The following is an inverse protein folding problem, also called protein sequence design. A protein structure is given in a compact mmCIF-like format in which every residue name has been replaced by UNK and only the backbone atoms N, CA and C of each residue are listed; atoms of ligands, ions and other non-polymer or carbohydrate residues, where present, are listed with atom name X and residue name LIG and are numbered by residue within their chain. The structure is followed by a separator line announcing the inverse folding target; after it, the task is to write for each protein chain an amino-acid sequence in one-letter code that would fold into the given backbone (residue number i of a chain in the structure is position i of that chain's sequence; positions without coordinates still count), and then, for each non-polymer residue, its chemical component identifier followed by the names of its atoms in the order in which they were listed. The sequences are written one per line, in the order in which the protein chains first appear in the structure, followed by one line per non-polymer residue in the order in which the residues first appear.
data_IF_794562575278
#
_entry.id   IF_794562575278
#
_cell.length_a   1.000
_cell.length_b   1.000
_cell.length_c   1.000
_cell.angle_alpha   90.00
_cell.angle_beta   90.00
_cell.angle_gamma   90.00
#
_symmetry.space_group_name_H-M   'P 1'
#
loop_
_entity.id
_entity.type
_entity.pdbx_description
1 polymer ?
#
# COMPACT_ATOMS: atom_id res chain seq x y z
N UNK A 1 48.92 -12.16 -50.35
CA UNK A 1 48.76 -12.13 -48.71
C UNK A 1 47.53 -11.90 -48.69
N UNK A 2 46.47 -13.04 -48.31
CA UNK A 2 44.53 -12.61 -48.19
C UNK A 2 44.52 -11.94 -46.39
N UNK A 3 44.27 -10.64 -46.77
CA UNK A 3 43.56 -9.86 -44.96
C UNK A 3 42.62 -11.02 -44.37
N UNK A 4 42.38 -11.54 -43.17
CA UNK A 4 41.77 -11.82 -42.59
C UNK A 4 40.93 -11.00 -41.71
N UNK A 5 39.99 -10.20 -41.74
CA UNK A 5 38.86 -10.02 -41.20
C UNK A 5 38.26 -10.67 -40.41
N UNK A 6 38.63 -9.79 -39.09
CA UNK A 6 38.16 -10.56 -38.09
C UNK A 6 36.88 -9.81 -37.59
N UNK A 7 35.32 -10.35 -37.15
CA UNK A 7 33.69 -9.32 -36.93
C UNK A 7 34.02 -9.70 -35.54
N UNK A 8 33.85 -8.90 -34.71
CA UNK A 8 33.28 -8.57 -33.43
C UNK A 8 32.53 -9.24 -32.97
N UNK A 9 32.51 -10.52 -32.35
CA UNK A 9 30.87 -11.06 -31.86
C UNK A 9 30.29 -9.82 -30.90
N UNK A 10 29.41 -9.07 -31.19
CA UNK A 10 28.57 -8.67 -30.05
C UNK A 10 28.15 -9.49 -28.53
N UNK A 11 28.11 -9.93 -27.74
CA UNK A 11 27.37 -10.34 -27.02
C UNK A 11 26.26 -9.69 -26.35
N UNK A 12 25.24 -9.81 -27.00
CA UNK A 12 23.93 -9.53 -25.89
C UNK A 12 23.46 -10.09 -24.54
N UNK A 13 24.16 -9.56 -23.83
CA UNK A 13 23.90 -9.75 -22.45
C UNK A 13 21.98 -9.72 -22.19
N UNK A 14 21.32 -10.37 -22.06
CA UNK A 14 20.13 -10.30 -21.93
C UNK A 14 19.55 -10.03 -20.79
N UNK A 15 19.21 -9.13 -20.25
CA UNK A 15 19.26 -8.60 -18.60
C UNK A 15 18.29 -9.24 -18.15
N UNK A 16 17.95 -10.12 -17.59
CA UNK A 16 16.94 -10.85 -17.09
C UNK A 16 16.56 -10.27 -15.81
N UNK A 17 15.17 -9.37 -16.23
CA UNK A 17 14.57 -8.84 -15.35
C UNK A 17 14.16 -9.47 -14.37
N UNK A 18 14.03 -9.11 -12.70
CA UNK A 18 13.75 -10.30 -11.66
C UNK A 18 11.95 -10.50 -11.87
N UNK A 19 11.65 -11.48 -12.21
CA UNK A 19 10.23 -11.67 -12.18
C UNK A 19 9.28 -11.58 -11.19
N UNK A 20 10.21 -11.37 -9.91
CA UNK A 20 9.17 -11.55 -8.00
C UNK A 20 8.67 -9.88 -7.87
N UNK A 21 7.74 -9.21 -8.43
CA UNK A 21 6.90 -7.86 -7.85
C UNK A 21 6.10 -8.69 -6.85
N UNK A 22 6.70 -9.45 -5.91
CA UNK A 22 5.96 -9.83 -4.65
C UNK A 22 6.16 -8.97 -3.49
N UNK A 23 4.97 -8.39 -3.52
CA UNK A 23 4.85 -7.51 -1.87
C UNK A 23 6.01 -8.11 -1.11
N UNK A 24 6.65 -7.14 -0.37
CA UNK A 24 7.81 -7.34 1.04
C UNK A 24 7.19 -7.63 1.97
N UNK A 25 7.31 -8.04 2.74
CA UNK A 25 7.26 -8.45 4.02
C UNK A 25 7.14 -6.94 4.80
N UNK A 26 6.78 -6.45 5.67
CA UNK A 26 5.77 -5.26 6.46
C UNK A 26 6.69 -5.59 7.73
N UNK A 27 7.54 -4.59 8.11
CA UNK A 27 7.98 -4.74 9.97
C UNK A 27 6.55 -4.14 9.80
N UNK A 28 5.99 -4.05 11.35
CA UNK A 28 4.89 -3.63 12.37
C UNK A 28 4.68 -1.64 12.20
N UNK A 29 6.29 -1.20 12.40
CA UNK A 29 6.58 -0.54 13.13
C UNK A 29 5.96 0.85 11.26
N UNK A 30 6.22 0.12 10.08
CA UNK A 30 6.25 0.25 8.96
C UNK A 30 4.80 0.69 8.64
N UNK A 31 4.16 -0.54 9.22
CA UNK A 31 2.68 -0.29 8.96
C UNK A 31 1.71 1.00 10.10
N UNK A 32 2.35 0.99 10.83
CA UNK A 32 1.70 1.89 11.83
C UNK A 32 2.06 3.34 11.58
N UNK A 33 3.22 3.69 11.02
CA UNK A 33 3.75 4.80 10.59
C UNK A 33 3.17 4.77 8.64
N UNK A 34 2.76 4.14 8.20
CA UNK A 34 1.50 4.27 7.23
C UNK A 34 0.74 4.62 7.63
N UNK A 35 -0.47 3.76 8.61
CA UNK A 35 -1.54 4.52 9.36
C UNK A 35 -1.76 5.69 9.21
N UNK A 36 -0.49 5.81 9.93
CA UNK A 36 -0.13 8.07 10.51
C UNK A 36 -0.47 8.99 9.37
N UNK A 37 0.03 8.03 8.13
CA UNK A 37 0.49 9.10 7.05
C UNK A 37 -1.35 8.67 6.17
N UNK A 38 -2.15 7.83 6.24
CA UNK A 38 -3.21 8.20 5.94
C UNK A 38 -4.29 8.57 6.76
N UNK A 39 -3.88 9.48 7.92
CA UNK A 39 -4.43 10.33 9.24
C UNK A 39 -4.24 11.76 8.06
N UNK A 40 -2.86 11.87 8.28
CA UNK A 40 -2.51 13.09 7.67
C UNK A 40 -3.16 13.73 6.31
N UNK A 41 -3.44 12.48 5.49
CA UNK A 41 -3.81 12.76 3.94
C UNK A 41 -5.62 12.80 4.03
N UNK A 42 -6.16 12.28 5.19
CA UNK A 42 -7.74 12.26 5.18
C UNK A 42 -8.22 13.34 6.44
N UNK A 43 -7.15 14.25 6.93
CA UNK A 43 -7.50 14.94 7.85
C UNK A 43 -8.64 16.15 7.18
N UNK A 44 -8.92 15.92 6.48
CA UNK A 44 -9.41 17.07 5.44
C UNK A 44 -10.86 16.39 5.12
N UNK A 45 -11.97 17.02 4.58
CA UNK A 45 -13.31 16.43 4.10
C UNK A 45 -13.12 15.32 2.52
N UNK A 46 -11.76 15.94 2.12
CA UNK A 46 -11.10 15.47 1.19
C UNK A 46 -9.56 14.71 1.21
N UNK A 47 -8.94 14.10 0.15
CA UNK A 47 -7.79 13.14 -0.08
C UNK A 47 -6.65 14.40 -0.31
N UNK A 48 -5.82 14.64 0.83
CA UNK A 48 -4.59 15.36 -0.12
C UNK A 48 -3.23 13.99 -0.54
N UNK A 49 -3.06 13.59 -1.45
CA UNK A 49 -2.21 13.24 -2.19
C UNK A 49 -0.82 13.93 -2.06
N UNK A 50 -0.61 15.37 -2.07
CA UNK A 50 0.59 16.19 -1.94
C UNK A 50 1.23 15.89 -0.23
N UNK A 51 0.09 15.53 0.78
CA UNK A 51 0.66 14.66 1.89
C UNK A 51 1.53 13.17 1.72
N UNK A 52 1.52 12.49 1.14
CA UNK A 52 1.65 11.39 0.64
C UNK A 52 3.46 11.92 0.32
N UNK A 53 3.46 12.33 -1.13
CA UNK A 53 4.33 12.62 -2.07
C UNK A 53 5.44 13.42 -0.74
N UNK A 54 4.76 14.09 0.18
CA UNK A 54 6.04 15.02 1.48
C UNK A 54 6.50 13.46 2.20
N UNK A 55 5.50 12.96 2.98
CA UNK A 55 6.33 11.95 3.50
C UNK A 55 6.88 10.66 2.75
N UNK A 56 7.61 10.81 1.41
CA UNK A 56 8.26 10.01 1.00
C UNK A 56 7.61 9.07 -0.02
N UNK A 57 6.54 9.09 -0.46
CA UNK A 57 5.31 8.48 -0.82
C UNK A 57 5.93 8.88 -2.37
N UNK A 58 5.59 7.39 -3.32
CA UNK A 58 5.75 7.96 -4.79
C UNK A 58 4.51 6.83 -5.67
N UNK A 59 3.75 7.97 -6.23
CA UNK A 59 2.54 7.39 -7.07
C UNK A 59 2.95 6.24 -8.19
N UNK A 60 2.51 4.98 -8.22
CA UNK A 60 2.66 4.05 -9.17
C UNK A 60 2.10 4.35 -10.33
N UNK A 61 3.06 4.39 -10.95
CA UNK A 61 1.94 3.96 -12.84
C UNK A 61 1.49 2.44 -13.47
N UNK A 62 0.40 3.18 -13.41
CA UNK A 62 -0.29 1.52 -14.42
C UNK A 62 -0.37 1.58 -15.48
N UNK A 63 0.01 1.02 -16.06
CA UNK A 63 -0.23 0.58 -17.88
C UNK A 63 -0.77 -0.38 -17.66
N UNK A 64 -1.66 -0.48 -18.93
CA UNK A 64 -2.28 -1.60 -19.76
C UNK A 64 -0.63 -2.86 -20.57
N UNK A 65 -0.98 -3.91 -20.96
CA UNK A 65 -0.40 -5.25 -21.63
C UNK A 65 0.46 -4.58 -22.72
N UNK A 66 -0.52 -3.19 -23.39
CA UNK A 66 0.41 -2.73 -24.37
C UNK A 66 0.98 -1.65 -23.87
N UNK A 67 1.41 -1.07 -22.54
CA UNK A 67 2.37 -0.20 -22.14
C UNK A 67 1.56 1.52 -22.06
N UNK A 68 0.21 1.51 -22.26
CA UNK A 68 -0.48 2.79 -22.08
C UNK A 68 -1.29 2.48 -20.41
N UNK A 69 -1.09 4.29 -20.50
CA UNK A 69 -1.60 4.37 -18.60
C UNK A 69 -2.69 4.08 -18.82
N UNK A 70 -3.32 3.61 -17.53
CA UNK A 70 -4.50 3.27 -17.25
C UNK A 70 -5.58 4.90 -16.76
N UNK A 71 -5.88 5.42 -17.15
CA UNK A 71 -6.88 6.82 -16.64
C UNK A 71 -7.50 6.46 -15.54
N UNK A 72 -8.13 5.34 -15.44
CA UNK A 72 -9.22 4.76 -14.60
C UNK A 72 -8.27 4.04 -13.66
N UNK A 73 -6.83 4.25 -13.51
CA UNK A 73 -6.64 3.01 -12.55
C UNK A 73 -6.52 2.96 -11.26
N UNK A 74 -6.65 2.00 -9.92
CA UNK A 74 -6.15 2.45 -8.95
C UNK A 74 -5.14 3.55 -8.58
N UNK A 75 -5.41 4.28 -7.55
CA UNK A 75 -4.03 5.25 -7.23
C UNK A 75 -3.78 4.84 -6.54
N UNK A 76 -1.95 4.09 -6.43
CA UNK A 76 -1.40 3.29 -5.79
C UNK A 76 -0.46 4.39 -5.66
N UNK A 77 0.51 4.27 -4.00
CA UNK A 77 1.68 4.60 -3.92
C UNK A 77 2.29 3.88 -3.28
N UNK A 78 3.68 3.75 -3.59
CA UNK A 78 4.51 2.51 -3.16
C UNK A 78 6.00 3.47 -2.22
N UNK A 79 6.65 3.05 -1.45
CA UNK A 79 7.64 3.45 -0.58
C UNK A 79 9.21 2.96 -0.76
N UNK A 80 10.32 3.68 -0.96
CA UNK A 80 11.61 3.06 -1.11
C UNK A 80 12.18 2.26 0.29
N UNK A 81 11.89 2.98 1.55
CA UNK A 81 11.88 2.18 2.08
C UNK A 81 11.03 1.31 2.68
N UNK A 82 9.75 1.76 2.92
CA UNK A 82 9.12 0.98 4.19
C UNK A 82 8.17 0.06 2.83
N UNK A 83 8.01 -1.20 3.75
CA UNK A 83 6.93 -2.30 2.40
C UNK A 83 5.28 -2.34 2.72
N UNK A 84 4.88 -1.43 3.16
CA UNK A 84 3.84 -1.34 2.65
C UNK A 84 3.07 -0.58 1.51
N UNK A 85 2.08 -0.94 0.58
CA UNK A 85 1.15 0.17 -0.35
C UNK A 85 0.68 0.86 0.23
N UNK A 86 0.26 2.37 -0.27
CA UNK A 86 -0.99 3.11 0.01
C UNK A 86 -2.07 3.20 -1.12
N UNK A 87 -3.48 2.70 -0.90
CA UNK A 87 -4.09 2.93 -2.20
C UNK A 87 -4.95 3.79 -1.94
N UNK A 88 -5.12 4.76 -2.47
CA UNK A 88 -6.78 6.08 -2.60
C UNK A 88 -7.96 5.56 -3.16
N UNK A 89 -9.18 6.08 -2.39
CA UNK A 89 -10.41 5.36 -3.16
C UNK A 89 -10.86 7.14 -4.27
N UNK A 90 -10.40 7.63 -4.05
CA UNK A 90 -10.73 8.75 -4.91
C UNK A 90 -9.97 9.56 -4.50
N UNK A 91 -9.48 11.18 -5.21
CA UNK A 91 -9.10 11.79 -4.96
C UNK A 91 -9.98 13.58 -4.48
N UNK A 92 -11.46 13.06 -4.91
CA UNK A 92 -12.10 14.61 -4.89
C UNK A 92 -13.84 13.64 -3.50
N UNK A 93 -14.23 14.65 -3.04
CA UNK A 93 -14.92 14.05 -2.46
C UNK A 93 -14.39 13.46 -0.82
N UNK A 94 -15.23 12.07 -0.37
CA UNK A 94 -15.15 11.49 0.82
C UNK A 94 -14.65 9.96 0.11
N UNK A 95 -13.27 9.99 1.05
CA UNK A 95 -12.98 8.59 0.62
C UNK A 95 -12.12 8.24 1.52
N UNK A 96 -11.64 6.86 1.25
CA UNK A 96 -10.15 6.17 2.11
C UNK A 96 -9.31 6.43 1.75
N UNK A 97 -7.97 6.47 2.75
CA UNK A 97 -6.61 5.76 2.16
C UNK A 97 -6.54 4.89 3.03
N UNK A 98 -5.86 3.41 2.33
CA UNK A 98 -6.29 2.19 2.04
C UNK A 98 -4.56 1.97 2.54
N UNK A 99 -4.01 1.54 3.72
CA UNK A 99 -2.78 0.63 3.77
C UNK A 99 -3.01 -0.65 3.18
N UNK A 100 -2.44 -1.16 2.45
CA UNK A 100 -2.05 -2.32 2.43
C UNK A 100 -0.42 -2.97 2.60
N UNK A 101 -0.47 -4.02 3.90
CA UNK A 101 0.78 -4.24 4.22
C UNK A 101 0.80 -6.20 3.93
N UNK A 102 2.10 -6.74 3.59
CA UNK A 102 1.77 -8.51 4.03
C UNK A 102 2.50 -8.37 5.14
N UNK A 103 2.08 -8.98 5.87
CA UNK A 103 2.15 -9.60 7.30
C UNK A 103 3.08 -11.22 7.49
N UNK A 104 3.92 -11.27 8.50
CA UNK A 104 4.57 -12.08 8.40
C UNK A 104 4.02 -13.53 8.50
N UNK A 105 3.09 -13.74 9.55
CA UNK A 105 1.92 -14.58 10.08
C UNK A 105 1.20 -14.07 10.67
N UNK A 106 -0.08 -14.57 11.11
CA UNK A 106 -1.41 -13.80 11.92
C UNK A 106 -0.81 -13.89 12.82
N UNK A 107 -0.03 -14.05 13.83
CA UNK A 107 0.88 -13.72 15.38
C UNK A 107 0.81 -12.36 15.00
N UNK A 108 1.53 -11.72 14.40
CA UNK A 108 2.05 -10.31 14.35
C UNK A 108 0.83 -9.51 14.00
N UNK A 109 -0.19 -10.36 13.52
CA UNK A 109 -1.51 -9.20 13.32
C UNK A 109 -1.85 -8.88 14.53
N UNK A 110 -2.50 -9.89 15.45
CA UNK A 110 -2.62 -9.53 17.03
C UNK A 110 -1.89 -8.85 17.33
N UNK A 111 -0.61 -9.08 17.43
CA UNK A 111 0.38 -7.85 18.08
C UNK A 111 -0.18 -6.19 17.36
N UNK A 112 -0.12 -6.55 16.30
CA UNK A 112 -0.59 -4.91 15.73
C UNK A 112 -1.71 -4.71 16.64
N UNK A 113 -3.12 -5.55 16.25
CA UNK A 113 -4.02 -4.99 17.38
C UNK A 113 -4.03 -4.90 19.14
N UNK A 114 -2.72 -4.71 19.65
CA UNK A 114 -2.65 -5.20 20.58
C UNK A 114 -2.19 -3.31 20.47
N UNK A 115 -1.79 -2.59 20.05
CA UNK A 115 -1.19 -1.40 20.34
C UNK A 115 -2.83 -0.05 20.59
N UNK A 116 -3.64 -1.11 20.71
CA UNK A 116 -5.44 0.10 20.78
C UNK A 116 -5.85 -0.39 22.39
N UNK A 117 -4.61 -1.64 22.75
CA UNK A 117 -4.92 -1.81 24.41
C UNK A 117 -6.29 -2.75 24.91
N UNK A 118 -6.58 -3.40 23.68
CA UNK A 118 -7.66 -4.37 24.15
C UNK A 118 -8.53 -3.10 24.11
N UNK A 119 -8.86 -2.08 23.18
CA UNK A 119 -10.37 -1.41 23.10
C UNK A 119 -10.83 -1.56 22.39
N UNK A 120 -10.11 -2.39 20.90
CA UNK A 120 -11.19 -2.94 19.85
C UNK A 120 -12.46 -3.06 19.79
N UNK A 121 -13.25 -2.77 18.92
CA UNK A 121 -14.87 -3.83 18.60
C UNK A 121 -14.42 -5.09 18.15
N UNK A 122 -15.36 -5.88 18.38
CA UNK A 122 -15.23 -7.19 17.96
C UNK A 122 -15.60 -6.95 16.60
N UNK A 123 -14.61 -7.96 15.77
CA UNK A 123 -15.07 -8.30 14.64
C UNK A 123 -16.69 -8.55 13.91
N UNK A 124 -16.44 -8.30 12.77
CA UNK A 124 -17.82 -8.54 12.14
C UNK A 124 -17.77 -10.32 11.76
N UNK A 125 -18.58 -10.89 11.47
CA UNK A 125 -18.60 -11.95 10.23
C UNK A 125 -17.94 -12.38 9.64
N UNK A 126 -17.38 -10.89 8.67
CA UNK A 126 -16.23 -11.27 7.46
C UNK A 126 -14.52 -11.08 8.48
N UNK A 127 -14.21 -11.11 9.46
CA UNK A 127 -13.63 -10.73 10.56
C UNK A 127 -12.88 -9.30 10.52
N UNK A 128 -13.94 -8.30 9.78
CA UNK A 128 -13.18 -6.80 9.89
C UNK A 128 -13.83 -6.14 11.11
N UNK A 129 -12.86 -5.60 11.67
CA UNK A 129 -12.74 -4.33 12.57
C UNK A 129 -12.98 -3.09 12.46
N UNK A 130 -14.28 -2.22 12.66
CA UNK A 130 -14.59 -1.01 12.55
C UNK A 130 -14.73 -0.29 13.75
N UNK A 131 -14.15 0.99 13.38
CA UNK A 131 -14.13 2.27 14.78
C UNK A 131 -14.28 3.46 13.80
N UNK A 132 -14.12 4.04 15.42
CA UNK A 132 -13.81 5.59 14.81
C UNK A 132 -12.63 6.14 16.09
N UNK A 133 -11.42 7.17 15.14
CA UNK A 133 -10.32 7.40 15.87
C UNK A 133 -10.19 8.71 14.80
N UNK A 134 -9.87 9.63 15.96
CA UNK A 134 -9.92 10.83 15.76
C UNK A 134 -10.88 11.82 14.79
N UNK A 135 -12.31 12.06 14.59
CA UNK A 135 -13.13 11.90 14.03
C UNK A 135 -13.02 11.26 12.55
N UNK A 136 -12.59 10.12 12.21
CA UNK A 136 -12.30 9.42 11.02
C UNK A 136 -12.85 8.02 11.22
N UNK A 137 -13.89 7.61 10.50
CA UNK A 137 -14.21 5.54 10.45
C UNK A 137 -12.40 5.11 9.99
N UNK A 138 -12.08 4.22 11.10
CA UNK A 138 -11.78 3.31 10.46
C UNK A 138 -11.90 1.76 10.26
N UNK A 139 -10.98 1.51 9.39
CA UNK A 139 -11.84 -0.51 9.19
C UNK A 139 -10.33 -0.85 9.42
N UNK A 140 -9.94 -2.05 9.76
CA UNK A 140 -9.29 -3.07 9.82
C UNK A 140 -9.60 -4.50 9.21
N UNK A 141 -9.08 -4.96 8.28
CA UNK A 141 -8.97 -6.54 8.23
C UNK A 141 -7.88 -7.27 7.85
N UNK A 142 -7.90 -8.76 8.61
CA UNK A 142 -6.94 -9.43 7.61
C UNK A 142 -7.62 -10.04 6.38
N UNK A 143 -6.37 -9.70 5.63
CA UNK A 143 -6.57 -10.41 3.93
C UNK A 143 -5.81 -11.26 4.13
N UNK A 144 -5.69 -11.86 2.33
CA UNK A 144 -4.69 -12.69 2.05
C UNK A 144 -5.00 -14.30 2.19
N UNK A 145 -3.82 -14.74 2.18
CA UNK A 145 -3.70 -16.40 2.63
C UNK A 145 -2.98 -16.18 3.71
N UNK A 146 -3.39 -17.88 4.45
CA UNK A 146 -2.75 -18.70 5.54
C UNK A 146 -1.15 -18.57 5.44
N UNK A 147 -1.24 -18.50 4.59
CA UNK A 147 1.05 -18.81 4.40
C UNK A 147 1.15 -17.25 4.07
N UNK A 148 0.57 -16.51 3.50
CA UNK A 148 0.79 -15.41 3.37
C UNK A 148 -0.32 -13.72 3.54
N UNK A 149 -0.44 -13.52 4.66
CA UNK A 149 -1.56 -13.00 5.17
C UNK A 149 -1.20 -11.30 5.07
N UNK A 150 -1.75 -10.83 5.09
CA UNK A 150 -1.81 -9.33 4.73
C UNK A 150 -2.94 -9.08 5.51
N UNK A 151 -2.52 -7.37 6.35
CA UNK A 151 -3.44 -6.44 6.62
C UNK A 151 -3.99 -5.14 5.96
N UNK A 152 -5.16 -4.99 5.78
CA UNK A 152 -6.03 -4.30 5.39
C UNK A 152 -6.23 -2.82 6.63
N UNK A 153 -6.07 -1.65 6.29
CA UNK A 153 -6.48 -0.86 7.06
C UNK A 153 -7.00 0.64 5.89
N UNK A 154 -8.28 0.85 6.90
CA UNK A 154 -8.82 2.07 5.70
C UNK A 154 -9.09 3.10 6.76
N UNK A 155 -8.68 4.54 6.38
CA UNK A 155 -8.71 5.44 7.04
C UNK A 155 -9.72 6.20 6.08
N UNK A 156 -10.98 6.57 6.82
CA UNK A 156 -11.90 7.49 5.81
C UNK A 156 -11.08 9.08 6.05
N UNK A 157 -11.61 9.90 5.09
CA UNK A 157 -11.91 11.31 5.08
C UNK A 157 -12.55 11.97 6.63
N UNK A 158 -11.98 12.69 7.32
CA UNK A 158 -13.33 13.22 7.84
C UNK A 158 -14.15 13.76 7.90
N UNK A 159 -15.53 13.05 8.82
CA UNK A 159 -16.73 13.45 8.74
C UNK A 159 -17.09 14.85 9.51
N UNK A 160 -17.26 16.04 9.29
CA UNK A 160 -17.93 17.09 9.84
C UNK A 160 -19.32 16.75 10.55
N UNK A 161 -19.06 16.64 12.05
CA UNK A 161 -20.31 16.69 13.02
C UNK A 161 -21.39 17.33 12.09
N UNK A 162 -22.14 17.13 11.64
CA UNK A 162 -23.72 17.85 11.57
C UNK A 162 -24.57 18.12 12.67
#
# INVERSE_FOLDING_TARGET
MLKRIAAPAFVAILAVAPANAQMRVAELGDVYESYNDCFAVTETGSIDPAALAAAGWQRAAVSNDGGGEIEDGPIIFGHLERAPIIMLSALEGEGACIVIARIKDLKAIDQFKSAWGGKLPKPNKDGEISFFAEGRAVQMATTGSRKEPSLRLAVGTRMESN
#
